data_IF_879406925922
#
_entry.id   IF_879406925922
#
_cell.length_a   1.000
_cell.length_b   1.000
_cell.length_c   1.000
_cell.angle_alpha   90.00
_cell.angle_beta   90.00
_cell.angle_gamma   90.00
#
_symmetry.space_group_name_H-M   'P 1'
#
loop_
_entity.id
_entity.type
_entity.pdbx_description
1 polymer ?
#
# COMPACT_ATOMS: atom_id res chain seq x y z
N UNK A 1 -13.22 -16.78 1.04
CA UNK A 1 -12.54 -16.93 1.06
C UNK A 1 -12.06 -15.87 0.47
N UNK A 2 -10.95 -15.48 0.95
CA UNK A 2 -9.65 -14.27 0.49
C UNK A 2 -9.40 -14.60 -0.84
N UNK A 3 -9.34 -13.90 -1.67
CA UNK A 3 -9.14 -13.88 -3.36
C UNK A 3 -6.87 -13.80 -3.05
N UNK A 4 -5.96 -14.67 -3.40
CA UNK A 4 -4.47 -14.53 -3.39
C UNK A 4 -5.07 -13.99 -4.72
N UNK A 5 -4.13 -12.96 -4.75
CA UNK A 5 -3.75 -12.18 -5.96
C UNK A 5 -2.22 -13.26 -6.39
N UNK A 6 -1.87 -12.63 -7.62
CA UNK A 6 -0.87 -12.42 -8.51
C UNK A 6 -1.10 -11.43 -9.31
N UNK A 7 0.53 -11.22 -9.66
CA UNK A 7 1.26 -9.95 -10.61
C UNK A 7 0.33 -9.49 -11.46
N UNK A 8 -0.05 -8.43 -11.71
CA UNK A 8 -0.75 -8.22 -13.12
C UNK A 8 -2.68 -8.46 -12.91
N UNK A 9 -2.93 -9.11 -11.80
CA UNK A 9 -4.37 -9.64 -11.71
C UNK A 9 -5.42 -8.59 -11.55
N UNK A 10 -6.63 -8.41 -12.07
CA UNK A 10 -7.43 -7.33 -11.29
C UNK A 10 -8.69 -8.23 -10.61
N UNK A 11 -9.10 -7.17 -9.68
CA UNK A 11 -10.60 -8.08 -9.01
C UNK A 11 -11.49 -6.88 -8.59
N UNK A 12 -12.60 -7.17 -9.22
CA UNK A 12 -13.88 -6.45 -8.67
C UNK A 12 -13.87 -6.15 -7.07
N UNK A 13 -14.00 -5.17 -6.44
CA UNK A 13 -14.32 -4.97 -5.37
C UNK A 13 -15.83 -4.77 -4.62
N UNK A 14 -16.56 -3.50 -5.72
CA UNK A 14 -17.71 -3.00 -4.96
C UNK A 14 -18.67 -3.92 -5.90
N UNK A 15 -18.31 -4.78 -7.24
CA UNK A 15 -19.41 -5.46 -7.62
C UNK A 15 -19.82 -6.51 -7.11
N UNK A 16 -18.08 -7.75 -6.27
CA UNK A 16 -18.25 -8.65 -5.92
C UNK A 16 -19.02 -8.42 -4.40
N UNK A 17 -19.09 -6.93 -3.91
CA UNK A 17 -19.28 -6.70 -2.15
C UNK A 17 -20.58 -5.69 -2.24
N UNK A 18 -22.04 -6.23 -2.92
CA UNK A 18 -22.44 -4.75 -2.81
C UNK A 18 -22.79 -4.30 -1.57
N UNK A 19 -22.91 -2.62 -1.13
CA UNK A 19 -22.61 -2.22 -0.08
C UNK A 19 -20.97 -2.07 0.54
N UNK A 20 -19.54 -2.65 0.25
CA UNK A 20 -18.71 -1.96 0.44
C UNK A 20 -18.47 -0.52 0.16
N UNK A 21 -18.06 0.43 1.62
CA UNK A 21 -18.41 1.25 1.19
C UNK A 21 -16.67 1.26 2.28
N UNK A 22 -16.42 0.78 2.82
CA UNK A 22 -14.99 1.10 3.67
C UNK A 22 -13.29 -0.14 3.44
N UNK A 23 -12.75 -0.03 3.51
CA UNK A 23 -11.59 -0.82 3.25
C UNK A 23 -10.44 -0.71 4.32
N UNK A 24 -10.13 -1.82 4.81
CA UNK A 24 -8.58 -1.46 5.14
C UNK A 24 -7.50 -2.07 4.88
N UNK A 25 -6.48 -1.64 4.39
CA UNK A 25 -5.19 -2.11 3.64
C UNK A 25 -4.45 -2.03 4.58
N UNK A 26 -3.95 -3.57 5.06
CA UNK A 26 -3.01 -3.94 6.01
C UNK A 26 -1.67 -4.36 4.96
N UNK A 27 -0.97 -4.10 5.63
CA UNK A 27 0.96 -4.31 5.46
C UNK A 27 1.35 -5.38 6.52
N UNK A 28 1.78 -6.56 6.57
CA UNK A 28 2.20 -6.96 7.33
C UNK A 28 3.85 -7.91 6.99
N UNK A 29 4.46 -7.73 7.73
CA UNK A 29 6.30 -8.71 7.72
C UNK A 29 6.69 -9.51 8.82
N UNK A 30 7.68 -10.19 8.77
CA UNK A 30 8.09 -10.78 9.89
C UNK A 30 9.69 -9.64 10.62
N UNK A 31 9.52 -9.56 11.61
CA UNK A 31 11.09 -9.19 12.60
C UNK A 31 12.30 -9.57 11.95
N UNK A 32 13.28 -8.50 11.66
CA UNK A 32 14.49 -9.29 11.55
C UNK A 32 14.97 -10.44 11.85
N UNK A 33 15.11 -11.31 11.54
CA UNK A 33 15.96 -12.50 12.73
C UNK A 33 17.44 -12.68 12.62
N UNK A 34 17.92 -11.94 11.94
CA UNK A 34 19.23 -11.66 11.58
C UNK A 34 20.11 -10.59 12.81
N UNK A 35 20.91 -11.54 13.84
CA UNK A 35 21.34 -11.42 14.71
C UNK A 35 22.26 -10.12 15.20
N UNK A 36 22.28 -9.33 13.31
CA UNK A 36 23.71 -8.38 13.50
C UNK A 36 22.90 -7.26 12.03
N UNK A 37 21.55 -7.43 12.14
CA UNK A 37 21.25 -6.37 10.82
C UNK A 37 20.17 -5.58 12.00
N UNK A 38 20.15 -3.96 11.06
CA UNK A 38 18.78 -2.85 11.75
C UNK A 38 17.66 -3.80 11.38
N UNK A 39 16.78 -3.61 12.23
CA UNK A 39 15.02 -3.89 11.75
C UNK A 39 14.25 -3.72 10.63
N UNK A 40 13.88 -4.36 10.27
CA UNK A 40 13.37 -3.88 8.66
C UNK A 40 12.10 -2.79 9.08
N UNK A 41 12.20 -1.64 8.89
CA UNK A 41 11.22 -0.64 8.74
C UNK A 41 10.24 -0.51 7.37
N UNK A 42 9.18 -1.18 7.22
CA UNK A 42 8.18 -1.21 5.84
C UNK A 42 7.51 0.03 6.17
N UNK A 43 7.17 1.31 5.62
CA UNK A 43 6.18 1.78 5.34
C UNK A 43 5.23 1.62 4.00
N UNK A 44 4.28 1.57 4.49
CA UNK A 44 2.60 1.84 3.78
C UNK A 44 2.55 3.10 3.30
N UNK A 45 2.40 3.41 2.18
CA UNK A 45 2.07 4.59 1.52
C UNK A 45 0.44 4.67 0.33
N UNK A 46 0.11 5.77 0.54
CA UNK A 46 -1.27 5.49 -0.44
C UNK A 46 -1.07 7.27 -1.38
N UNK A 47 -1.41 6.70 -2.59
CA UNK A 47 -0.92 8.53 -3.73
C UNK A 47 -2.42 8.25 -4.27
N UNK A 48 -2.92 9.33 -4.07
CA UNK A 48 -4.19 9.83 -4.57
C UNK A 48 -3.95 10.31 -6.02
N UNK A 49 -4.51 9.68 -6.92
CA UNK A 49 -4.04 10.34 -8.68
C UNK A 49 -5.09 10.17 -9.23
N UNK A 50 -4.83 11.62 -9.97
CA UNK A 50 -5.77 11.79 -11.34
C UNK A 50 -5.91 10.87 -11.82
N UNK A 51 -6.20 11.43 -13.31
CA UNK A 51 -6.28 10.50 -14.63
C UNK A 51 -5.11 10.74 -15.47
N UNK A 52 -4.04 11.60 -15.14
CA UNK A 52 -3.14 11.55 -16.03
C UNK A 52 -2.38 10.86 -14.84
N UNK A 53 -2.58 10.16 -13.89
CA UNK A 53 -1.56 9.23 -13.16
C UNK A 53 -0.47 9.82 -11.92
N UNK A 54 -0.96 11.24 -11.91
CA UNK A 54 -0.49 11.97 -10.84
C UNK A 54 -1.28 12.73 -9.28
N UNK A 55 -0.43 12.84 -8.50
CA UNK A 55 -1.25 13.84 -7.18
C UNK A 55 -1.14 15.47 -8.05
N UNK A 56 -2.59 15.83 -7.63
CA UNK A 56 -2.60 17.01 -7.92
C UNK A 56 -1.48 17.94 -6.98
N UNK A 57 -1.30 17.52 -5.63
CA UNK A 57 -0.30 18.76 -4.45
C UNK A 57 -0.10 17.25 -4.00
N UNK A 58 0.94 17.78 -2.86
CA UNK A 58 2.02 16.85 -1.93
C UNK A 58 0.91 16.06 -0.90
N UNK A 59 -0.09 16.97 -0.86
CA UNK A 59 -1.14 17.30 0.32
C UNK A 59 -1.90 15.04 -0.20
N UNK A 60 -2.04 15.39 -1.50
CA UNK A 60 -2.66 13.91 -1.68
C UNK A 60 -1.81 12.69 -1.83
N UNK A 61 -0.71 12.95 -1.12
CA UNK A 61 0.51 12.07 -0.75
C UNK A 61 0.11 11.68 1.06
N UNK A 62 -0.14 10.37 1.93
CA UNK A 62 -0.64 9.90 2.62
C UNK A 62 0.49 8.92 2.89
N UNK A 63 1.47 8.79 3.76
CA UNK A 63 2.29 8.20 4.79
C UNK A 63 2.79 8.90 6.29
N UNK A 64 3.87 7.99 6.55
CA UNK A 64 4.00 8.26 8.37
C UNK A 64 3.95 9.65 8.52
N UNK A 65 4.95 10.69 7.67
CA UNK A 65 4.78 12.04 7.68
C UNK A 65 3.68 12.89 7.78
N UNK A 66 2.53 12.26 6.86
CA UNK A 66 1.35 13.20 6.92
C UNK A 66 -0.15 12.31 6.37
N UNK A 67 -0.14 11.77 7.81
CA UNK A 67 -0.97 10.63 8.11
C UNK A 67 -2.75 10.57 7.41
N UNK A 68 -3.35 11.74 6.98
CA UNK A 68 -4.62 12.15 6.98
C UNK A 68 -4.54 12.91 5.26
N UNK A 69 -5.30 12.52 4.55
CA UNK A 69 -5.83 13.06 3.60
C UNK A 69 -7.10 14.13 3.58
N UNK A 70 -6.49 15.60 3.18
CA UNK A 70 -7.62 16.24 3.52
C UNK A 70 -8.93 16.21 3.20
N UNK A 71 -9.92 15.75 2.54
CA UNK A 71 -10.87 14.32 2.51
C UNK A 71 -11.54 13.69 3.22
N UNK A 72 -10.47 13.25 4.23
CA UNK A 72 -10.26 11.69 5.03
C UNK A 72 -10.98 10.87 4.82
N UNK A 73 -10.88 11.02 3.60
CA UNK A 73 -11.03 9.50 2.50
C UNK A 73 -10.00 8.36 3.12
N UNK A 74 -8.61 8.50 3.02
CA UNK A 74 -7.73 7.95 3.14
C UNK A 74 -6.65 8.05 4.31
N UNK A 75 -6.37 7.45 5.25
CA UNK A 75 -6.27 7.68 6.79
C UNK A 75 -4.97 6.61 7.04
N UNK A 76 -3.89 6.86 7.53
CA UNK A 76 -2.68 5.67 7.41
C UNK A 76 -2.47 6.11 9.13
N UNK A 77 -2.85 4.86 9.65
CA UNK A 77 -3.09 4.47 11.41
C UNK A 77 -1.96 4.30 12.40
N UNK A 78 -0.95 4.67 11.73
CA UNK A 78 0.65 4.94 12.30
C UNK A 78 1.71 3.65 11.85
N UNK A 79 2.67 3.93 12.10
CA UNK A 79 3.79 3.65 11.91
C UNK A 79 4.38 2.54 12.74
N UNK A 80 4.85 1.29 12.18
CA UNK A 80 5.72 0.47 13.20
C UNK A 80 6.79 0.34 12.59
N UNK A 81 7.97 0.46 13.32
CA UNK A 81 9.55 0.35 12.91
C UNK A 81 9.79 -0.44 12.44
N UNK A 82 9.17 -2.37 13.23
CA UNK A 82 9.97 -3.31 13.68
C UNK A 82 9.84 -4.30 13.02
N UNK A 83 8.11 -4.35 12.90
CA UNK A 83 7.19 -5.10 12.61
C UNK A 83 6.83 -5.99 13.60
N UNK A 84 7.20 -5.86 14.84
CA UNK A 84 6.56 -6.26 16.03
C UNK A 84 5.03 -6.49 16.06
N UNK A 85 4.26 -7.62 16.46
CA UNK A 85 3.06 -7.68 16.70
C UNK A 85 2.26 -8.99 15.75
N UNK A 86 1.02 -8.93 16.07
CA UNK A 86 0.59 -10.00 15.47
C UNK A 86 -0.77 -9.69 14.34
N UNK A 87 -0.76 -9.90 13.09
CA UNK A 87 -1.49 -9.34 12.17
C UNK A 87 -0.94 -8.49 11.20
N UNK A 88 -1.39 -7.12 11.05
CA UNK A 88 -1.30 -6.22 10.25
C UNK A 88 -0.32 -5.28 11.18
N UNK A 89 0.84 -4.94 10.65
CA UNK A 89 1.82 -3.67 11.10
C UNK A 89 1.90 -2.68 11.21
N UNK A 90 1.81 -2.14 9.76
CA UNK A 90 0.68 -1.10 10.06
C UNK A 90 -0.43 -1.08 8.61
N UNK A 91 -1.17 -0.10 8.74
CA UNK A 91 -2.74 0.16 8.21
C UNK A 91 -3.09 1.51 7.80
N UNK A 92 -3.77 1.58 6.54
CA UNK A 92 -4.49 2.53 5.45
C UNK A 92 -5.49 2.11 5.58
N UNK A 93 -7.14 3.28 5.85
CA UNK A 93 -8.01 3.29 6.17
C UNK A 93 -8.23 4.28 4.52
N UNK A 94 -9.56 3.83 3.99
CA UNK A 94 -10.07 4.06 2.69
C UNK A 94 -11.59 4.30 2.88
N UNK A 95 -12.14 4.91 2.88
CA UNK A 95 -13.46 5.57 3.11
C UNK A 95 -13.84 5.56 1.25
N UNK A 96 -14.58 4.84 0.60
CA UNK A 96 -14.96 4.86 -1.11
C UNK A 96 -16.06 6.17 -1.25
N UNK A 97 -16.54 6.49 -0.29
CA UNK A 97 -17.55 7.24 -0.38
C UNK A 97 -17.52 8.82 -0.44
N UNK A 98 -16.18 8.75 0.29
CA UNK A 98 -15.76 10.11 0.33
C UNK A 98 -14.57 10.60 -0.39
N UNK A 99 -13.76 9.57 -1.36
CA UNK A 99 -12.49 9.39 -2.26
C UNK A 99 -12.99 10.88 -2.94
N UNK A 100 -12.42 11.80 -3.54
CA UNK A 100 -12.93 13.02 -4.31
C UNK A 100 -12.73 12.82 -5.57
N UNK A 101 -13.94 13.13 -6.46
CA UNK A 101 -14.33 12.97 -7.80
C UNK A 101 -12.85 12.85 -8.83
N UNK A 102 -12.01 14.07 -8.25
CA UNK A 102 -11.12 13.73 -9.26
C UNK A 102 -9.36 13.18 -9.25
N UNK A 103 -9.61 12.11 -7.79
CA UNK A 103 -9.04 10.69 -7.83
C UNK A 103 -9.49 9.82 -8.65
N UNK A 104 -9.11 8.93 -9.63
CA UNK A 104 -9.38 8.18 -10.44
C UNK A 104 -8.81 6.86 -10.33
N UNK A 105 -7.46 7.26 -9.15
CA UNK A 105 -7.25 5.93 -9.14
C UNK A 105 -5.98 5.99 -7.16
N UNK A 106 -5.94 5.43 -6.83
CA UNK A 106 -5.04 5.20 -5.44
C UNK A 106 -4.18 4.36 -5.35
N UNK A 107 -3.03 4.63 -5.35
CA UNK A 107 -2.04 3.58 -6.00
C UNK A 107 -1.27 2.93 -4.35
N UNK A 108 -1.15 2.04 -3.70
CA UNK A 108 -0.41 1.75 -2.92
C UNK A 108 0.45 1.00 -2.63
N UNK A 109 1.48 1.65 -1.82
CA UNK A 109 3.14 1.27 -2.42
C UNK A 109 3.86 0.91 -0.58
N UNK A 110 4.88 0.39 -0.82
CA UNK A 110 5.84 -0.50 0.64
C UNK A 110 6.76 -0.09 0.49
N UNK A 111 7.93 0.48 0.82
CA UNK A 111 8.92 1.06 0.73
C UNK A 111 10.21 -0.08 1.78
N UNK A 112 10.89 0.57 2.13
CA UNK A 112 12.19 -0.06 2.92
C UNK A 112 12.56 1.36 3.73
N UNK A 113 12.59 1.86 4.63
CA UNK A 113 13.01 2.72 5.11
C UNK A 113 14.40 2.72 5.72
N UNK A 114 15.16 3.79 4.96
CA UNK A 114 17.08 3.86 4.82
C UNK A 114 17.41 2.77 3.98
N UNK A 115 16.74 2.08 3.28
CA UNK A 115 17.59 0.89 2.93
C UNK A 115 18.73 1.07 2.28
N UNK A 116 19.06 1.87 1.84
CA UNK A 116 20.54 2.25 1.20
C UNK A 116 21.39 1.85 2.01
N UNK A 117 21.29 2.60 3.20
CA UNK A 117 22.09 3.14 4.46
C UNK A 117 22.23 1.45 5.47
N UNK A 118 21.10 0.87 5.56
CA UNK A 118 20.59 -0.35 6.15
C UNK A 118 21.59 -1.44 5.40
N UNK A 119 21.36 -1.59 3.78
CA UNK A 119 21.81 -2.41 2.72
C UNK A 119 20.56 -3.27 3.28
N UNK A 120 19.54 -3.13 2.65
CA UNK A 120 18.39 -3.84 3.14
C UNK A 120 17.53 -3.72 1.68
N UNK A 121 17.04 -4.85 1.42
CA UNK A 121 15.77 -5.15 0.31
C UNK A 121 14.89 -6.16 0.60
N UNK A 122 13.77 -5.81 -0.78
CA UNK A 122 12.20 -7.39 -0.22
C UNK A 122 12.80 -8.64 -0.48
N UNK A 123 13.99 -8.93 -0.80
CA UNK A 123 14.72 -10.52 -0.66
C UNK A 123 15.14 -10.96 0.44
N UNK A 124 15.38 -9.50 1.47
CA UNK A 124 15.73 -10.24 2.51
C UNK A 124 14.73 -10.33 3.74
N UNK A 125 13.18 -9.68 3.09
CA UNK A 125 12.79 -9.55 4.03
C UNK A 125 11.37 -10.90 4.36
N UNK A 126 10.78 -11.11 5.04
CA UNK A 126 10.17 -12.71 5.28
C UNK A 126 8.88 -12.36 5.05
N UNK A 127 7.97 -13.12 4.81
CA UNK A 127 6.40 -13.27 4.88
C UNK A 127 5.87 -11.99 5.33
N UNK A 128 5.70 -11.05 3.91
CA UNK A 128 5.56 -9.71 3.37
C UNK A 128 4.70 -9.88 3.32
N UNK A 129 3.19 -8.91 3.57
CA UNK A 129 2.08 -9.28 2.78
C UNK A 129 1.07 -7.72 2.67
N UNK A 130 0.44 -7.22 1.93
CA UNK A 130 -0.33 -6.60 1.61
C UNK A 130 -1.92 -7.51 1.61
N UNK A 131 -3.07 -6.91 2.62
CA UNK A 131 -4.40 -7.21 2.26
C UNK A 131 -5.02 -5.96 2.52
N UNK A 132 -6.21 -6.60 1.47
CA UNK A 132 -7.54 -5.55 1.81
C UNK A 132 -8.66 -6.34 2.58
N UNK A 133 -9.41 -5.56 3.48
CA UNK A 133 -10.20 -6.15 4.59
C UNK A 133 -11.46 -5.13 4.08
N UNK A 134 -12.66 -5.91 4.27
CA UNK A 134 -14.40 -4.85 4.91
C UNK A 134 -13.98 -4.71 5.99
N UNK A 135 -14.07 -3.09 6.13
CA UNK A 135 -13.88 -2.75 7.60
C UNK A 135 -14.86 -2.79 8.15
N UNK A 136 -15.94 -2.86 7.86
CA UNK A 136 -17.14 -3.46 8.91
C UNK A 136 -17.80 -4.86 9.15
N UNK A 137 -17.06 -5.70 7.98
CA UNK A 137 -17.36 -6.89 8.42
C UNK A 137 -16.12 -7.60 9.24
N UNK A 138 -15.06 -7.00 8.74
CA UNK A 138 -13.66 -7.79 9.15
C UNK A 138 -13.59 -8.90 7.91
N UNK A 139 -14.41 -8.68 7.08
CA UNK A 139 -13.80 -10.10 6.41
C UNK A 139 -12.43 -9.46 4.93
N UNK A 140 -11.60 -10.52 4.98
CA UNK A 140 -10.72 -10.20 4.47
C UNK A 140 -11.04 -10.53 2.72
N UNK A 141 -11.11 -9.57 1.90
CA UNK A 141 -11.48 -9.63 0.52
C UNK A 141 -10.08 -9.97 -0.39
N UNK A 142 -8.93 -9.82 -0.26
CA UNK A 142 -7.74 -10.02 -0.77
C UNK A 142 -6.86 -10.18 -0.10
N UNK A 143 -5.95 -10.99 -1.00
CA UNK A 143 -4.09 -11.11 -0.32
C UNK A 143 -3.04 -11.28 -1.53
N UNK A 144 -2.22 -10.50 -1.19
CA UNK A 144 -0.90 -10.78 -1.76
C UNK A 144 0.54 -10.13 -0.85
N UNK A 145 0.95 -11.57 -1.18
CA UNK A 145 2.29 -12.13 -0.75
C UNK A 145 3.63 -11.48 -1.69
N UNK A 146 4.49 -10.60 -0.80
CA UNK A 146 5.08 -10.00 -1.55
C UNK A 146 6.60 -10.77 -1.78
N UNK A 147 6.89 -11.15 -0.79
CA UNK A 147 8.16 -11.89 -0.60
C UNK A 147 8.79 -12.80 -1.62
N UNK A 148 7.89 -13.33 -2.97
CA UNK A 148 8.48 -14.23 -3.95
C UNK A 148 8.57 -13.40 -5.37
N UNK A 149 8.35 -12.49 -5.21
CA UNK A 149 8.28 -11.33 -6.61
C UNK A 149 9.00 -10.33 -7.02
N UNK A 150 10.02 -10.48 -5.20
CA UNK A 150 11.14 -9.30 -5.42
C UNK A 150 12.46 -9.92 -4.83
N UNK A 151 13.50 -9.23 -4.94
CA UNK A 151 14.64 -9.94 -4.36
C UNK A 151 15.59 -8.31 -4.45
N UNK A 152 15.61 -7.20 -4.97
CA UNK A 152 16.61 -6.21 -4.95
C UNK A 152 16.51 -5.02 -4.85
N UNK A 153 14.89 -4.73 -4.70
CA UNK A 153 13.92 -3.55 -5.10
C UNK A 153 13.80 -3.16 -3.77
N UNK A 154 13.55 -1.85 -3.40
CA UNK A 154 13.88 -1.09 -2.05
C UNK A 154 12.04 -0.15 -1.77
N UNK A 155 11.50 -0.51 -2.97
CA UNK A 155 10.22 0.24 -2.85
C UNK A 155 9.09 -0.69 -4.43
N UNK A 156 7.82 -0.88 -3.49
CA UNK A 156 7.11 -1.66 -4.73
C UNK A 156 5.71 -0.85 -4.51
N UNK A 157 5.71 -0.63 -5.89
CA UNK A 157 3.85 -0.23 -5.74
C UNK A 157 3.02 -1.45 -6.19
N UNK A 158 2.82 -1.75 -5.08
CA UNK A 158 1.97 -3.67 -4.64
C UNK A 158 0.70 -3.41 -5.59
N UNK A 159 -0.39 -2.12 -5.61
CA UNK A 159 -1.31 -2.17 -6.61
C UNK A 159 -2.15 -1.22 -6.07
N UNK A 160 -3.08 -1.13 -7.32
CA UNK A 160 -4.14 0.41 -7.24
C UNK A 160 -5.43 -0.11 -6.96
N UNK A 161 -6.31 0.64 -6.45
CA UNK A 161 -7.50 0.55 -6.52
C UNK A 161 -7.96 2.10 -7.11
N UNK A 162 -8.98 1.62 -8.36
CA UNK A 162 -9.36 2.39 -9.33
C UNK A 162 -10.93 2.33 -9.47
N UNK A 163 -11.11 3.44 -9.97
CA UNK A 163 -12.69 3.42 -10.52
C UNK A 163 -12.79 2.87 -12.18
N UNK A 164 -14.19 2.30 -12.18
CA UNK A 164 -14.44 1.76 -13.09
C UNK A 164 -15.61 2.55 -13.65
N UNK A 165 -16.69 3.43 -13.58
CA UNK A 165 -18.01 3.91 -13.39
C UNK A 165 -18.54 4.14 -12.09
N UNK A 166 -19.59 3.52 -11.63
CA UNK A 166 -19.82 3.62 -10.18
C UNK A 166 -18.80 2.94 -9.40
N UNK A 167 -18.34 1.75 -9.99
CA UNK A 167 -17.63 0.82 -8.96
C UNK A 167 -16.37 0.89 -8.95
N UNK A 168 -15.26 0.63 -7.85
CA UNK A 168 -14.03 0.24 -7.44
C UNK A 168 -13.61 -1.32 -7.77
N UNK A 169 -12.39 -1.16 -8.05
CA UNK A 169 -11.20 -2.74 -8.50
C UNK A 169 -10.39 -1.86 -8.29
N UNK A 170 -9.43 -3.44 -8.21
CA UNK A 170 -7.71 -3.12 -7.56
C UNK A 170 -7.42 -4.19 -8.62
N UNK A 171 -5.96 -3.81 -8.50
CA UNK A 171 -4.93 -4.51 -9.85
C UNK A 171 -3.97 -4.02 -8.85
N UNK A 172 -3.32 -5.62 -9.01
CA UNK A 172 -1.96 -6.38 -8.22
C UNK A 172 -0.81 -5.78 -8.83
N UNK A 173 -0.17 -4.76 -9.28
CA UNK A 173 0.49 -4.24 -10.32
C UNK A 173 2.32 -4.64 -10.33
N UNK A 174 2.85 -5.14 -8.63
CA UNK A 174 3.76 -5.79 -8.21
C UNK A 174 4.86 -5.20 -8.93
N UNK A 175 5.21 -3.62 -9.14
CA UNK A 175 6.17 -3.05 -9.82
C UNK A 175 7.23 -2.88 -8.35
N UNK A 176 8.28 -3.00 -9.03
CA UNK A 176 9.77 -3.08 -8.08
C UNK A 176 10.51 -1.89 -8.18
N UNK A 177 11.32 -1.11 -7.75
CA UNK A 177 12.21 -0.03 -7.72
C UNK A 177 13.13 0.12 -6.85
N UNK A 178 14.15 0.55 -7.31
CA UNK A 178 15.04 1.09 -6.40
C UNK A 178 15.00 2.76 -6.59
N UNK A 179 15.87 3.10 -5.05
CA UNK A 179 15.88 4.51 -4.90
C UNK A 179 15.05 4.89 -4.04
N UNK A 180 13.76 3.44 -3.31
CA UNK A 180 13.13 3.96 -1.97
C UNK A 180 11.78 4.52 -2.24
N UNK A 181 10.87 5.24 -1.72
CA UNK A 181 10.27 6.11 -1.50
C UNK A 181 10.61 7.22 -2.40
N UNK A 182 11.39 8.09 -2.41
CA UNK A 182 11.88 8.87 -3.25
C UNK A 182 11.59 8.90 -4.98
N UNK A 183 12.23 7.28 -5.04
CA UNK A 183 11.50 6.96 -6.42
C UNK A 183 9.97 7.37 -6.78
N UNK A 184 9.86 6.48 -5.92
CA UNK A 184 7.67 6.67 -6.50
C UNK A 184 7.59 8.16 -5.70
N UNK A 185 7.86 8.87 -5.24
CA UNK A 185 7.76 10.42 -5.30
C UNK A 185 7.56 10.80 -6.68
N UNK A 186 8.72 10.74 -6.88
CA UNK A 186 9.38 11.17 -8.40
C UNK A 186 8.45 10.66 -9.70
N UNK A 187 7.86 9.55 -9.24
CA UNK A 187 6.96 8.72 -10.32
C UNK A 187 5.61 9.34 -10.48
N UNK A 188 4.94 9.73 -9.29
CA UNK A 188 3.77 9.97 -8.78
C UNK A 188 3.63 11.80 -9.01
N UNK A 189 4.57 12.44 -8.72
CA UNK A 189 4.56 13.79 -9.12
C UNK A 189 4.68 14.80 -7.46
N UNK A 190 5.42 13.95 -6.51
CA UNK A 190 5.24 14.65 -5.61
C UNK A 190 6.48 15.22 -5.13
N UNK A 191 6.83 16.40 -4.87
CA UNK A 191 8.01 17.18 -4.69
C UNK A 191 8.91 16.42 -3.72
N UNK A 192 9.95 16.50 -4.07
CA UNK A 192 10.93 15.75 -2.81
C UNK A 192 12.48 16.27 -2.96
#
# INVERSE_FOLDING_TARGET
MPVSLQKGQKVDLTKGNPGLKKIMVGLGWDVNQYDNGAAFDLDASAFLLGENGKVSGDEDFVFYSNLKHKSESVIHMGDNLTGEGDGDDEQVMVDLEKVPASVSKIAFTVTIYDADVRNQNFGQVSNSFIRIVDEVTGSELIRYDLGEDFSIETAIVVGELYRHGSEWKFNAVGSGFNGGLAALCRQYGVNV
#
